data_IF_871949665214
#
_entry.id   IF_871949665214
#
_cell.length_a   1.000
_cell.length_b   1.000
_cell.length_c   1.000
_cell.angle_alpha   90.00
_cell.angle_beta   90.00
_cell.angle_gamma   90.00
#
_symmetry.space_group_name_H-M   'P 1'
#
loop_
_entity.id
_entity.type
_entity.pdbx_description
1 polymer ?
#
# COMPACT_ATOMS: atom_id res chain seq x y z
N UNK A 1 -5.65 -12.70 4.00
CA UNK A 1 -3.97 -12.23 4.55
C UNK A 1 -3.63 -11.19 3.94
N UNK A 2 -3.85 -10.34 2.13
CA UNK A 2 -3.12 -8.95 1.58
C UNK A 2 -3.63 -8.46 2.07
N UNK A 3 -5.43 -7.73 2.78
CA UNK A 3 -5.72 -6.72 3.57
C UNK A 3 -4.67 -6.20 4.50
N UNK A 4 -4.04 -7.42 5.35
CA UNK A 4 -3.62 -6.88 6.52
C UNK A 4 -1.97 -5.89 6.02
N UNK A 5 -1.42 -6.73 5.41
CA UNK A 5 -0.17 -6.12 4.22
C UNK A 5 -0.44 -5.15 3.81
N UNK A 6 -1.55 -4.67 3.15
CA UNK A 6 -1.91 -3.12 2.10
C UNK A 6 -2.21 -2.45 3.12
N UNK A 7 -2.79 -2.73 4.56
CA UNK A 7 -3.18 -1.99 5.92
C UNK A 7 -2.17 -1.29 6.49
N UNK A 8 -0.91 -2.51 6.62
CA UNK A 8 0.37 -1.96 7.19
C UNK A 8 0.88 -0.93 6.44
N UNK A 9 1.25 -1.43 4.94
CA UNK A 9 2.03 -0.42 4.10
C UNK A 9 1.18 0.96 4.07
N UNK A 10 -0.42 0.88 4.04
CA UNK A 10 -0.75 2.30 4.17
C UNK A 10 -0.48 3.09 5.24
N UNK A 11 -0.27 2.22 6.64
CA UNK A 11 -0.68 2.47 7.46
C UNK A 11 1.43 3.45 8.27
N UNK A 12 2.13 2.44 8.13
CA UNK A 12 3.64 2.96 7.92
C UNK A 12 3.80 3.78 7.26
N UNK A 13 3.91 3.26 5.85
CA UNK A 13 4.64 3.36 4.28
C UNK A 13 5.56 2.63 3.98
N UNK A 14 5.78 1.74 4.81
CA UNK A 14 7.22 0.48 4.37
C UNK A 14 7.15 -0.93 5.16
N UNK A 15 6.97 -1.97 4.81
CA UNK A 15 7.08 -3.01 5.06
C UNK A 15 7.71 -3.88 4.42
N UNK A 16 8.48 -4.59 5.21
CA UNK A 16 9.29 -5.83 4.66
C UNK A 16 8.75 -7.08 4.82
N UNK A 17 8.57 -7.96 3.44
CA UNK A 17 7.65 -9.03 3.18
C UNK A 17 8.45 -9.89 2.15
N UNK A 18 8.02 -11.10 2.13
CA UNK A 18 8.51 -12.01 0.88
C UNK A 18 8.24 -11.29 -0.52
N UNK A 19 9.06 -11.30 -1.44
CA UNK A 19 9.21 -10.85 -2.74
C UNK A 19 7.97 -10.79 -3.82
N UNK A 20 7.77 -11.97 -3.34
CA UNK A 20 6.08 -12.65 -4.44
C UNK A 20 4.85 -11.93 -3.45
N UNK A 21 4.67 -11.78 -1.97
CA UNK A 21 3.79 -11.26 -1.03
C UNK A 21 3.96 -9.55 -1.94
N UNK A 22 5.25 -8.73 -1.65
CA UNK A 22 5.45 -7.59 -1.96
C UNK A 22 4.61 -7.16 -3.72
N UNK A 23 5.71 -7.74 -4.49
CA UNK A 23 4.74 -7.26 -5.87
C UNK A 23 2.98 -7.68 -5.94
N UNK A 24 2.54 -8.49 -4.96
CA UNK A 24 1.29 -8.41 -5.27
C UNK A 24 0.33 -6.82 -4.20
N UNK A 25 0.72 -7.13 -3.26
CA UNK A 25 0.39 -6.07 -2.19
C UNK A 25 0.65 -4.99 -3.18
N UNK A 26 1.62 -4.74 -3.39
CA UNK A 26 1.87 -3.28 -4.61
C UNK A 26 0.65 -2.64 -5.44
N UNK A 27 0.19 -3.93 -6.45
CA UNK A 27 -1.15 -3.45 -7.12
C UNK A 27 -1.80 -3.16 -6.12
N UNK A 28 -2.61 -3.68 -5.25
CA UNK A 28 -3.45 -3.63 -4.16
C UNK A 28 -3.47 -2.40 -3.64
N UNK A 29 -2.05 -1.91 -2.93
CA UNK A 29 -1.80 -0.60 -2.39
C UNK A 29 -2.24 0.74 -3.54
N UNK A 30 -2.05 0.46 -4.51
CA UNK A 30 -2.00 1.85 -5.59
C UNK A 30 -3.31 2.05 -5.91
N UNK A 31 -4.47 0.70 -5.88
CA UNK A 31 -5.29 1.02 -6.33
C UNK A 31 -6.31 1.82 -4.96
N UNK A 32 -5.90 1.39 -4.01
CA UNK A 32 -6.45 2.27 -3.25
C UNK A 32 -6.11 3.64 -2.91
N UNK A 33 -5.05 4.04 -2.84
CA UNK A 33 -4.33 5.35 -3.14
C UNK A 33 -5.09 5.97 -4.07
N UNK A 34 -5.23 5.52 -5.39
CA UNK A 34 -6.41 5.83 -6.71
C UNK A 34 -7.40 5.95 -6.31
N UNK A 35 -8.07 5.54 -5.47
CA UNK A 35 -9.42 5.68 -4.85
C UNK A 35 -9.49 6.75 -4.06
N UNK A 36 -8.58 7.21 -3.52
CA UNK A 36 -8.00 7.85 -2.52
C UNK A 36 -8.48 9.28 -3.24
N UNK A 37 -7.21 9.63 -4.51
CA UNK A 37 -7.51 10.64 -5.16
C UNK A 37 -8.96 10.94 -5.77
N UNK A 38 -9.46 10.03 -6.05
CA UNK A 38 -11.17 10.32 -6.52
C UNK A 38 -11.69 11.03 -5.25
N UNK A 39 -11.77 11.07 -4.26
CA UNK A 39 -12.20 11.84 -3.24
C UNK A 39 -13.38 11.84 -3.09
N UNK A 40 -14.64 10.69 -3.77
CA UNK A 40 -15.56 10.70 -3.51
C UNK A 40 -16.31 10.61 -2.62
N UNK A 41 -17.60 10.00 -1.75
CA UNK A 41 -18.28 9.01 -0.71
C UNK A 41 -18.18 7.35 -1.45
N UNK A 42 -18.61 7.33 -2.57
CA UNK A 42 -18.42 6.34 -3.41
C UNK A 42 -16.81 5.31 -3.18
N UNK A 43 -16.08 6.25 -3.64
CA UNK A 43 -14.82 5.68 -3.66
C UNK A 43 -14.30 5.53 -1.65
N UNK A 44 -14.71 6.14 -1.12
CA UNK A 44 -14.50 6.21 0.45
C UNK A 44 -14.93 4.86 1.02
N UNK A 45 -16.12 4.40 0.53
CA UNK A 45 -17.17 3.41 0.64
C UNK A 45 -16.04 1.99 -0.26
N UNK A 46 -15.45 2.36 -1.33
CA UNK A 46 -14.70 0.68 -1.96
C UNK A 46 -13.85 0.81 -0.83
N UNK A 47 -13.02 1.78 -0.45
CA UNK A 47 -11.44 1.54 0.42
C UNK A 47 -11.94 0.86 1.38
N UNK A 48 -12.72 1.16 2.60
CA UNK A 48 -13.52 0.40 3.28
C UNK A 48 -13.90 -0.45 3.30
N UNK A 49 -14.37 -0.82 2.29
CA UNK A 49 -14.72 -2.65 2.32
C UNK A 49 -13.81 -3.63 1.83
N UNK A 50 -12.56 -3.08 1.59
CA UNK A 50 -11.26 -3.40 1.69
C UNK A 50 -10.47 -3.56 2.99
N UNK A 51 -10.12 -1.99 3.37
CA UNK A 51 -9.21 -1.86 4.48
C UNK A 51 -10.00 -1.13 5.70
N UNK A 52 -10.33 -2.52 6.83
CA UNK A 52 -11.18 -2.08 7.50
C UNK A 52 -11.05 -1.00 8.45
N UNK A 53 -9.39 -0.42 8.74
CA UNK A 53 -9.52 0.63 9.66
C UNK A 53 -9.64 1.77 8.85
N UNK A 54 -10.59 2.35 9.57
CA UNK A 54 -11.04 3.91 9.43
C UNK A 54 -9.75 5.06 9.71
N UNK A 55 -8.99 4.77 10.36
CA UNK A 55 -7.71 5.55 10.70
C UNK A 55 -7.12 5.57 9.27
N UNK A 56 -6.48 4.37 9.05
CA UNK A 56 -6.07 3.59 7.94
C UNK A 56 -6.67 4.52 6.54
N UNK A 57 -8.09 4.70 6.34
CA UNK A 57 -8.68 4.97 5.32
C UNK A 57 -8.41 6.65 5.25
N UNK A 58 -8.75 7.24 6.49
CA UNK A 58 -8.44 8.68 6.69
C UNK A 58 -7.42 9.36 6.13
N UNK A 59 -6.11 8.58 6.48
CA UNK A 59 -4.84 8.90 5.99
C UNK A 59 -4.90 8.68 4.70
N UNK A 60 -5.24 7.41 3.71
CA UNK A 60 -5.11 7.81 2.34
C UNK A 60 -5.75 8.54 1.67
N UNK A 61 -6.98 9.55 2.10
CA UNK A 61 -7.92 10.69 1.76
C UNK A 61 -7.65 11.74 1.82
N UNK A 62 -7.09 11.88 3.42
CA UNK A 62 -6.43 12.93 3.86
C UNK A 62 -5.01 13.49 3.63
N UNK A 63 -3.86 12.57 3.97
CA UNK A 63 -2.87 12.87 3.62
C UNK A 63 -2.02 12.40 1.80
N UNK A 64 -2.17 10.70 2.17
CA UNK A 64 -1.75 10.33 0.59
C UNK A 64 -2.43 10.77 -0.52
N UNK A 65 -3.54 11.68 -0.96
CA UNK A 65 -4.22 11.43 -2.21
C UNK A 65 -3.66 12.55 -2.03
N UNK A 66 -3.81 13.60 -1.66
CA UNK A 66 -3.22 15.09 -1.90
C UNK A 66 -1.97 15.28 -2.51
N UNK A 67 -0.95 14.35 -1.42
CA UNK A 67 0.87 13.89 -1.51
C UNK A 67 0.75 13.38 -3.33
N UNK A 68 -0.05 12.25 -3.62
CA UNK A 68 0.38 11.73 -5.16
C UNK A 68 -0.34 12.72 -5.84
N UNK A 69 -1.63 13.58 -5.75
CA UNK A 69 -2.68 14.71 -6.47
C UNK A 69 -1.53 14.38 -8.05
N UNK A 70 -0.29 14.87 -8.19
CA UNK A 70 0.26 15.08 -9.65
C UNK A 70 0.92 13.93 -10.23
N UNK A 71 0.80 12.63 -9.22
CA UNK A 71 1.46 11.57 -10.16
C UNK A 71 0.39 10.40 -10.94
N UNK A 72 0.99 10.12 -12.33
CA UNK A 72 0.15 9.54 -12.59
C UNK A 72 0.28 7.84 -12.55
N UNK A 73 0.41 7.46 -11.07
CA UNK A 73 0.66 5.94 -10.54
C UNK A 73 2.01 5.78 -10.54
N UNK A 74 2.46 4.21 -10.27
CA UNK A 74 3.42 3.89 -9.43
C UNK A 74 3.86 4.67 -8.21
N UNK A 75 2.92 4.55 -7.09
CA UNK A 75 3.08 5.12 -5.68
C UNK A 75 4.07 4.17 -4.55
N UNK A 76 3.76 3.31 -5.36
CA UNK A 76 4.98 2.37 -4.00
C UNK A 76 6.28 1.76 -4.92
N UNK A 77 7.28 1.43 -4.35
CA UNK A 77 8.80 0.42 -4.61
C UNK A 77 8.92 -0.22 -4.05
N UNK A 78 9.61 -1.26 -5.14
CA UNK A 78 9.84 -2.72 -3.98
C UNK A 78 11.43 -3.05 -4.46
N UNK A 79 12.38 -2.93 -2.97
CA UNK A 79 13.46 -2.86 -3.18
C UNK A 79 13.65 -4.36 -2.48
N UNK A 80 14.90 -5.30 -3.33
CA UNK A 80 15.24 -6.40 -3.06
C UNK A 80 16.16 -6.64 -2.08
N UNK A 81 16.05 -7.47 -0.71
CA UNK A 81 16.73 -7.64 0.10
C UNK A 81 17.36 -8.50 -0.21
N UNK A 82 18.17 -9.10 1.10
CA UNK A 82 19.13 -10.32 1.39
C UNK A 82 17.72 -11.57 1.16
N UNK A 83 18.10 -12.80 1.20
CA UNK A 83 17.60 -13.59 1.46
C UNK A 83 17.27 -13.83 3.20
N UNK A 84 15.78 -14.43 3.67
CA UNK A 84 15.61 -14.56 4.98
C UNK A 84 16.46 -15.73 5.58
N UNK A 85 17.02 -15.25 6.80
CA UNK A 85 17.80 -16.16 7.36
C UNK A 85 16.76 -17.89 7.52
N UNK A 86 17.22 -19.05 7.61
CA UNK A 86 16.46 -20.18 7.89
C UNK A 86 16.13 -20.51 6.52
N UNK A 87 14.75 -20.34 5.75
CA UNK A 87 14.34 -21.18 4.61
C UNK A 87 14.70 -20.02 3.23
N UNK A 88 15.87 -18.85 3.46
CA UNK A 88 16.26 -18.66 2.00
C UNK A 88 15.49 -17.95 1.49
N UNK A 89 14.42 -18.06 1.79
CA UNK A 89 13.29 -17.12 0.93
C UNK A 89 13.54 -15.50 0.43
N UNK A 90 13.61 -15.44 -0.86
CA UNK A 90 13.72 -13.92 -1.31
C UNK A 90 12.85 -12.78 -0.95
N UNK A 91 13.15 -11.88 -0.14
CA UNK A 91 12.50 -10.97 0.75
C UNK A 91 12.50 -9.50 0.01
N UNK A 92 12.02 -8.87 0.01
CA UNK A 92 12.01 -7.36 0.00
C UNK A 92 11.30 -6.27 0.86
N UNK A 93 11.67 -5.07 0.61
CA UNK A 93 10.87 -4.29 1.24
C UNK A 93 9.68 -3.43 0.05
N UNK A 94 8.84 -3.34 0.81
CA UNK A 94 7.68 -2.55 -0.42
C UNK A 94 7.62 -0.86 0.69
N UNK A 95 7.99 0.12 -0.09
CA UNK A 95 7.77 1.18 0.44
C UNK A 95 6.65 2.24 -0.28
N UNK A 96 6.17 3.01 0.72
CA UNK A 96 5.69 4.52 -0.45
C UNK A 96 6.62 5.51 -1.08
N UNK A 97 6.42 5.70 -2.49
CA UNK A 97 7.38 6.90 -3.16
C UNK A 97 7.16 8.18 -2.44
N UNK A 98 8.45 8.92 -1.92
CA UNK A 98 8.22 10.48 -1.73
C UNK A 98 7.51 11.18 -2.81
#
# INVERSE_FOLDING_TARGET
MYRNLVTDLLRYGKIVTTEAKAKQVQGMAERIITLGKGGTLHSRRQALAFVTDKKVVAKVFDELAPRYAQRPGGYARIIKIGPRHGDGAPMAQLELVE
#
